data_IF_833923272172
#
_entry.id   IF_833923272172
#
_cell.length_a   1.000
_cell.length_b   1.000
_cell.length_c   1.000
_cell.angle_alpha   90.00
_cell.angle_beta   90.00
_cell.angle_gamma   90.00
#
_symmetry.space_group_name_H-M   'P 1'
#
loop_
_entity.id
_entity.type
_entity.pdbx_description
1 polymer ?
#
# COMPACT_ATOMS: atom_id res chain seq x y z
N UNK A 1 21.03 -31.51 2.32
CA UNK A 1 19.36 -31.82 2.86
C UNK A 1 19.13 -30.21 3.05
N UNK A 2 18.90 -29.36 1.97
CA UNK A 2 18.10 -27.81 2.12
C UNK A 2 18.47 -27.40 3.22
N UNK A 3 19.63 -26.18 2.29
CA UNK A 3 19.74 -24.79 2.67
C UNK A 3 18.83 -23.91 2.36
N UNK A 4 17.20 -23.40 3.06
CA UNK A 4 16.63 -22.57 3.32
C UNK A 4 16.75 -21.58 3.60
N UNK A 5 17.37 -20.93 2.35
CA UNK A 5 18.23 -19.66 2.36
C UNK A 5 17.23 -18.29 2.23
N UNK A 6 17.30 -17.74 3.44
CA UNK A 6 16.62 -16.14 3.93
C UNK A 6 16.57 -15.24 2.36
N UNK A 7 15.31 -14.64 2.10
CA UNK A 7 14.88 -13.33 2.05
C UNK A 7 13.67 -13.20 2.23
N UNK A 8 12.95 -12.57 3.57
CA UNK A 8 11.89 -12.27 4.46
C UNK A 8 12.61 -10.91 4.08
N UNK A 9 12.57 -10.58 3.62
CA UNK A 9 13.21 -8.66 3.71
C UNK A 9 11.87 -8.03 4.21
N UNK A 10 12.29 -7.52 5.65
CA UNK A 10 11.32 -7.46 7.15
C UNK A 10 11.53 -5.87 6.00
N UNK A 11 10.88 -5.41 5.18
CA UNK A 11 10.35 -3.91 4.80
C UNK A 11 9.73 -3.29 5.85
N UNK A 12 10.94 -2.70 6.61
CA UNK A 12 10.54 -1.37 7.82
C UNK A 12 9.85 -0.72 7.76
N UNK A 13 8.50 0.10 8.05
CA UNK A 13 7.24 0.52 7.83
C UNK A 13 7.66 2.07 7.14
N UNK A 14 8.88 2.25 6.99
CA UNK A 14 9.47 3.53 6.91
C UNK A 14 10.28 3.62 6.31
N UNK A 15 10.59 2.51 5.15
CA UNK A 15 11.42 2.51 3.87
C UNK A 15 11.11 2.79 2.50
N UNK A 16 10.98 4.00 2.26
CA UNK A 16 10.41 4.19 0.59
C UNK A 16 10.82 3.28 -0.52
N UNK A 17 12.48 3.02 -0.23
CA UNK A 17 12.78 2.27 -1.52
C UNK A 17 12.71 0.49 -1.30
N UNK A 18 12.08 0.11 0.07
CA UNK A 18 11.51 -1.25 0.32
C UNK A 18 10.08 -1.18 -0.39
N UNK A 19 9.47 -0.65 -0.51
CA UNK A 19 7.97 -1.10 -1.21
C UNK A 19 8.36 -0.26 -2.72
N UNK A 20 9.20 0.19 -3.49
CA UNK A 20 9.48 0.15 -4.34
C UNK A 20 9.95 -1.30 -4.74
N UNK A 21 11.27 -1.96 -3.86
CA UNK A 21 11.97 -3.03 -4.23
C UNK A 21 11.06 -3.85 -4.58
N UNK A 22 10.04 -4.46 -3.46
CA UNK A 22 9.15 -5.42 -3.62
C UNK A 22 8.61 -5.27 -4.80
N UNK A 23 6.91 -3.68 -5.06
CA UNK A 23 6.90 -3.84 -6.43
C UNK A 23 7.78 -4.27 -7.41
N UNK A 24 8.86 -3.97 -7.49
CA UNK A 24 9.71 -5.02 -8.85
C UNK A 24 9.74 -6.22 -8.79
N UNK A 25 9.70 -6.69 -7.49
CA UNK A 25 10.10 -8.26 -7.20
C UNK A 25 8.49 -8.93 -7.63
N UNK A 26 7.91 -8.30 -7.83
CA UNK A 26 6.51 -8.75 -7.71
C UNK A 26 6.02 -8.77 -9.12
N UNK A 27 6.10 -7.35 -9.73
CA UNK A 27 6.45 -7.37 -11.33
C UNK A 27 7.10 -8.34 -12.47
N UNK A 28 8.37 -8.55 -11.65
CA UNK A 28 9.71 -9.56 -11.97
C UNK A 28 9.07 -10.81 -12.33
N UNK A 29 8.22 -11.72 -10.77
CA UNK A 29 7.32 -12.59 -10.98
C UNK A 29 6.33 -12.72 -11.95
N UNK A 30 5.93 -11.68 -12.77
CA UNK A 30 4.75 -11.82 -13.54
C UNK A 30 3.35 -11.09 -12.59
N UNK A 31 3.29 -10.76 -11.28
CA UNK A 31 2.38 -10.49 -10.68
C UNK A 31 1.73 -8.83 -11.13
N UNK A 32 0.64 -8.65 -10.95
CA UNK A 32 0.30 -7.21 -11.79
C UNK A 32 0.05 -6.46 -10.57
N UNK A 33 0.70 -5.51 -10.24
CA UNK A 33 0.54 -4.57 -9.06
C UNK A 33 0.25 -3.46 -9.44
N UNK A 34 -0.13 -2.55 -7.89
CA UNK A 34 -0.90 -1.12 -8.22
C UNK A 34 0.13 -0.77 -6.86
N UNK A 35 0.53 0.61 -7.33
CA UNK A 35 1.27 1.37 -6.23
C UNK A 35 0.34 2.49 -5.75
N UNK A 36 0.05 2.89 -4.73
CA UNK A 36 -0.59 3.44 -3.91
C UNK A 36 0.37 4.59 -3.04
N UNK A 37 0.28 6.12 -3.53
CA UNK A 37 1.23 6.81 -3.07
C UNK A 37 0.15 8.33 -2.59
N UNK A 38 0.45 8.93 -0.99
CA UNK A 38 -0.27 9.82 -0.40
C UNK A 38 0.12 10.88 -1.35
N UNK A 39 -0.39 11.40 -1.93
CA UNK A 39 -0.29 12.71 -2.65
C UNK A 39 -0.33 14.29 -2.05
N UNK A 40 -1.72 14.53 -1.01
CA UNK A 40 -2.05 15.14 -0.11
C UNK A 40 -2.56 14.76 1.03
N UNK A 41 -2.51 15.24 1.85
CA UNK A 41 -2.95 15.19 3.49
C UNK A 41 -3.12 16.52 4.49
N UNK A 42 -4.21 16.25 5.32
CA UNK A 42 -4.06 17.44 5.92
C UNK A 42 -5.29 16.88 7.15
N UNK A 43 -4.90 17.76 8.47
CA UNK A 43 -4.73 17.38 9.68
C UNK A 43 -3.91 16.76 10.27
N UNK A 44 -4.57 15.62 11.30
CA UNK A 44 -3.80 14.71 12.08
C UNK A 44 -3.47 13.60 11.48
N UNK A 45 -3.33 13.53 10.16
CA UNK A 45 -2.84 12.24 9.23
C UNK A 45 -1.33 11.47 9.72
N UNK A 46 -1.57 10.31 10.20
CA UNK A 46 -0.29 9.45 10.71
C UNK A 46 0.75 9.56 9.26
N UNK A 47 0.40 9.80 8.53
CA UNK A 47 1.58 9.43 7.83
C UNK A 47 1.43 10.93 6.59
N UNK A 48 2.80 11.00 6.23
CA UNK A 48 3.14 12.30 5.24
C UNK A 48 2.99 12.13 3.70
N UNK A 49 2.80 12.75 3.34
CA UNK A 49 2.81 12.76 1.92
C UNK A 49 3.83 12.41 1.30
N UNK A 50 3.79 11.47 0.29
CA UNK A 50 5.01 10.39 -0.34
C UNK A 50 4.97 9.60 -0.07
N UNK A 51 4.37 8.80 2.01
CA UNK A 51 3.86 7.40 1.74
C UNK A 51 3.39 6.65 0.22
N UNK A 52 3.96 5.22 0.50
CA UNK A 52 3.79 4.37 -0.63
C UNK A 52 3.21 2.68 0.34
N UNK A 53 2.22 1.99 -0.14
CA UNK A 53 1.48 1.17 -0.07
C UNK A 53 1.69 0.28 -1.56
N UNK A 54 1.91 -0.68 -1.89
CA UNK A 54 2.28 -1.79 -3.06
C UNK A 54 1.32 -2.71 -2.64
N UNK A 55 0.50 -3.08 -3.81
CA UNK A 55 -0.82 -3.94 -3.92
C UNK A 55 -0.70 -4.82 -5.04
N UNK A 56 -0.75 -6.07 -4.90
CA UNK A 56 -0.60 -7.23 -6.04
C UNK A 56 -2.08 -7.57 -6.17
N UNK A 57 -1.81 -8.47 -7.57
CA UNK A 57 -3.73 -9.08 -7.79
C UNK A 57 -4.07 -10.06 -7.08
N UNK A 58 -2.73 -10.59 -6.52
CA UNK A 58 -3.15 -11.87 -5.23
C UNK A 58 -4.08 -10.87 -4.11
N UNK A 59 -4.06 -9.97 -3.34
CA UNK A 59 -4.22 -9.39 -2.29
C UNK A 59 -2.91 -9.17 -1.64
N UNK A 60 -1.71 -9.26 -2.01
CA UNK A 60 -0.35 -8.97 -1.04
C UNK A 60 -0.62 -7.42 -1.15
N UNK A 61 -0.05 -7.05 -0.22
CA UNK A 61 0.52 -6.05 0.23
C UNK A 61 1.74 -5.84 0.71
N UNK A 62 2.35 -4.55 0.77
CA UNK A 62 3.56 -3.88 1.31
C UNK A 62 3.84 -2.27 1.62
N UNK A 63 3.97 -1.92 2.60
CA UNK A 63 4.03 -0.70 2.97
C UNK A 63 2.81 -0.02 3.95
N UNK A 64 2.91 1.69 3.89
CA UNK A 64 1.11 1.91 4.40
C UNK A 64 1.37 3.73 3.95
N UNK A 65 0.00 4.05 3.81
CA UNK A 65 -0.53 4.99 3.89
C UNK A 65 -1.26 6.20 4.67
N UNK A 66 -1.50 4.67 5.54
CA UNK A 66 -2.27 5.51 7.59
C UNK A 66 -1.42 5.16 8.61
N UNK A 67 -1.00 3.68 8.53
CA UNK A 67 -0.89 2.81 9.66
C UNK A 67 -2.20 2.56 10.63
N UNK A 68 -3.47 2.01 9.46
CA UNK A 68 -4.59 1.57 10.39
C UNK A 68 -5.76 2.08 9.23
N UNK A 69 -6.63 0.99 9.86
CA UNK A 69 -7.93 1.20 8.90
C UNK A 69 -8.48 1.06 7.70
N UNK A 70 -8.11 2.09 7.41
CA UNK A 70 -8.06 2.63 5.77
C UNK A 70 -7.25 2.40 4.84
N UNK A 71 -6.16 1.34 5.10
CA UNK A 71 -5.62 0.22 3.90
C UNK A 71 -6.69 -0.45 2.91
N UNK A 72 -7.73 -1.22 4.06
CA UNK A 72 -8.79 -1.74 3.23
C UNK A 72 -9.41 -1.07 1.96
N UNK A 73 -9.87 0.20 2.26
CA UNK A 73 -10.42 0.93 0.82
C UNK A 73 -9.50 0.81 -0.41
N UNK A 74 -7.92 1.50 0.26
CA UNK A 74 -7.48 1.41 -0.58
C UNK A 74 -6.86 0.20 -1.31
N UNK A 75 -6.77 -1.05 -0.67
CA UNK A 75 -6.80 -2.48 -1.45
C UNK A 75 -7.94 -2.84 -2.68
N UNK A 76 -9.20 -2.42 -2.26
CA UNK A 76 -10.15 -2.80 -3.08
C UNK A 76 -9.93 -1.52 -3.99
N UNK A 77 -9.53 -0.32 -3.96
CA UNK A 77 -9.61 0.58 -5.74
C UNK A 77 -8.06 0.47 -6.08
N UNK A 78 -7.40 -0.60 -5.37
CA UNK A 78 -5.88 -0.84 -6.27
C UNK A 78 -6.27 -2.41 -7.32
N UNK A 79 -7.32 -2.95 -6.51
CA UNK A 79 -7.62 -4.09 -7.03
C UNK A 79 -8.83 -3.89 -8.40
N UNK A 80 -9.59 -2.63 -8.16
CA UNK A 80 -10.00 -2.10 -9.33
C UNK A 80 -8.93 -1.49 -10.77
N UNK A 81 -8.05 -0.94 -10.24
CA UNK A 81 -7.13 -0.13 -11.18
C UNK A 81 -6.58 -1.57 -12.02
N UNK A 82 -5.70 -2.32 -11.05
CA UNK A 82 -5.17 -3.44 -11.46
C UNK A 82 -6.25 -4.17 -12.52
N UNK A 83 -7.37 -4.14 -12.41
CA UNK A 83 -8.29 -4.64 -13.53
C UNK A 83 -8.65 -4.08 -14.90
N UNK A 84 -8.68 -2.90 -14.38
CA UNK A 84 -9.19 -1.59 -15.69
C UNK A 84 -7.94 -1.18 -16.36
N UNK A 85 -6.56 -1.01 -15.50
CA UNK A 85 -5.38 -0.48 -16.27
C UNK A 85 -5.51 1.02 -16.06
N UNK A 86 -6.68 1.82 -15.54
CA UNK A 86 -6.89 3.20 -15.21
C UNK A 86 -6.54 3.69 -13.65
N UNK A 87 -5.69 4.76 -13.61
CA UNK A 87 -5.59 5.32 -12.49
C UNK A 87 -6.59 5.93 -11.73
N UNK A 88 -6.67 5.93 -10.58
CA UNK A 88 -7.63 6.80 -9.92
C UNK A 88 -7.00 7.25 -8.53
N UNK A 89 -8.07 8.38 -8.24
CA UNK A 89 -7.42 9.18 -7.23
C UNK A 89 -8.40 9.03 -5.84
N UNK A 90 -7.60 8.41 -5.10
CA UNK A 90 -9.30 8.15 -3.74
C UNK A 90 -9.10 9.38 -2.42
N UNK A 91 -9.77 9.79 -2.08
CA UNK A 91 -10.01 10.44 -0.93
C UNK A 91 -10.50 10.08 0.09
N UNK A 92 -9.34 9.74 0.79
CA UNK A 92 -9.84 9.48 2.50
C UNK A 92 -9.84 9.72 3.37
N UNK A 93 -11.02 10.08 3.73
CA UNK A 93 -11.17 10.62 5.41
C UNK A 93 -11.66 10.20 6.38
N UNK A 94 -11.54 10.62 7.81
CA UNK A 94 -12.21 10.10 8.72
C UNK A 94 -13.09 10.61 8.95
N UNK A 95 -14.20 10.60 8.63
CA UNK A 95 -15.37 11.19 9.16
C UNK A 95 -15.59 10.75 10.23
N UNK A 96 -15.77 11.92 11.42
CA UNK A 96 -16.09 11.97 12.82
C UNK A 96 -17.91 11.14 12.79
N UNK A 97 -17.20 9.80 12.84
CA UNK A 97 -18.90 9.10 13.18
C UNK A 97 -18.45 8.45 14.75
N UNK A 98 -17.70 8.55 15.65
CA UNK A 98 -17.42 8.88 16.86
C UNK A 98 -17.44 10.06 17.63
N UNK A 99 -18.12 11.26 17.59
CA UNK A 99 -18.50 12.13 18.61
C UNK A 99 -19.11 11.64 19.76
N UNK A 100 -17.93 11.47 20.78
CA UNK A 100 -17.96 11.15 21.75
C UNK A 100 -19.56 11.49 22.80
N UNK A 101 -20.16 10.47 23.21
CA UNK A 101 -20.59 10.74 24.77
C UNK A 101 -19.49 10.42 25.90
#
# INVERSE_FOLDING_TARGET
>A
MTETNKTQAAVTDHDPLGVLQVALEWCNSGKAVALATVIQTWGSSPRPAGSNLVIASDGSFAGSVSGGCVEGEVIRAATDVISSGKRQILEVGVTDDEEWQ
#
